data_IF_315041997554
#
_entry.id   IF_315041997554
#
_cell.length_a   1.000
_cell.length_b   1.000
_cell.length_c   1.000
_cell.angle_alpha   90.00
_cell.angle_beta   90.00
_cell.angle_gamma   90.00
#
_symmetry.space_group_name_H-M   'P 1'
#
loop_
_entity.id
_entity.type
_entity.pdbx_description
1 polymer ?
#
# COMPACT_ATOMS: atom_id res chain seq x y z
N UNK A 1 14.41 -0.11 7.37
CA UNK A 1 14.66 -1.46 7.43
C UNK A 1 15.75 -1.33 5.99
N UNK A 2 16.66 -2.20 5.79
CA UNK A 2 17.87 -2.31 4.53
C UNK A 2 16.97 -2.85 4.16
N UNK A 3 17.15 -2.35 2.52
CA UNK A 3 17.11 -3.41 1.40
C UNK A 3 18.46 -4.48 0.92
N UNK A 4 17.68 -5.74 0.67
CA UNK A 4 18.59 -6.82 0.71
C UNK A 4 18.71 -7.21 -0.81
N UNK A 5 19.64 -6.01 -1.85
CA UNK A 5 19.82 -6.01 -3.17
C UNK A 5 20.44 -7.20 -3.75
N UNK A 6 21.15 -7.88 -2.65
CA UNK A 6 22.37 -9.12 -3.32
C UNK A 6 21.68 -10.22 -2.78
N UNK A 7 20.78 -10.62 -2.13
CA UNK A 7 19.95 -11.65 -2.34
C UNK A 7 19.06 -11.60 -3.59
N UNK A 8 18.97 -12.66 -4.50
CA UNK A 8 17.95 -12.85 -5.58
C UNK A 8 16.75 -13.48 -4.60
N UNK A 9 15.48 -12.55 -5.13
CA UNK A 9 14.63 -12.73 -4.77
C UNK A 9 13.74 -12.40 -5.79
N UNK A 10 12.22 -12.36 -6.15
CA UNK A 10 11.38 -12.28 -6.96
C UNK A 10 9.94 -12.28 -6.19
N UNK A 11 9.97 -11.37 -4.93
CA UNK A 11 8.89 -10.88 -4.11
C UNK A 11 9.60 -9.57 -3.29
N UNK A 12 8.48 -8.70 -2.87
CA UNK A 12 9.27 -7.31 -2.15
C UNK A 12 7.74 -6.90 -1.26
N UNK A 13 7.46 -6.56 -0.35
CA UNK A 13 6.84 -6.05 0.02
C UNK A 13 6.71 -4.76 0.69
N UNK A 14 6.31 -3.82 0.82
CA UNK A 14 6.62 -2.65 1.06
C UNK A 14 5.24 -2.24 2.43
N UNK A 15 5.29 -1.73 3.26
CA UNK A 15 4.46 -1.40 4.19
C UNK A 15 4.33 -0.67 5.17
N UNK A 16 3.32 0.54 4.98
CA UNK A 16 3.56 1.80 5.55
C UNK A 16 2.60 2.19 6.60
N UNK A 17 3.26 2.11 7.41
CA UNK A 17 1.94 3.14 8.25
C UNK A 17 1.78 4.49 9.29
N UNK A 18 1.17 4.99 8.25
CA UNK A 18 1.13 6.76 8.48
C UNK A 18 0.30 7.49 9.48
N UNK A 19 1.11 8.34 9.91
CA UNK A 19 0.17 8.94 10.87
C UNK A 19 0.23 10.50 11.05
N UNK A 20 -0.98 11.35 11.96
CA UNK A 20 -1.30 12.18 11.82
C UNK A 20 -2.01 12.62 10.43
N UNK A 21 -2.41 11.69 9.46
CA UNK A 21 -3.07 12.18 8.02
C UNK A 21 -4.08 13.40 8.69
N UNK A 22 -4.62 14.04 7.40
CA UNK A 22 -5.66 14.80 7.43
C UNK A 22 -6.76 13.67 7.30
N UNK A 23 -8.04 14.38 7.84
CA UNK A 23 -8.97 13.43 8.79
C UNK A 23 -9.88 13.48 7.40
N UNK A 24 -9.94 14.33 6.83
CA UNK A 24 -11.35 14.39 5.35
C UNK A 24 -10.34 13.79 4.15
N UNK A 25 -9.70 13.96 4.36
CA UNK A 25 -8.51 13.08 3.33
C UNK A 25 -8.43 11.89 3.37
N UNK A 26 -8.18 11.15 4.76
CA UNK A 26 -8.54 9.58 5.06
C UNK A 26 -9.79 9.02 4.95
N UNK A 27 -10.92 10.34 5.14
CA UNK A 27 -12.47 9.58 4.96
C UNK A 27 -13.46 9.97 3.14
N UNK A 28 -12.06 9.82 2.73
CA UNK A 28 -12.39 10.19 1.12
C UNK A 28 -12.10 9.19 0.19
N UNK A 29 -13.29 8.22 0.38
CA UNK A 29 -13.51 7.02 -0.57
C UNK A 29 -12.97 7.51 -1.89
N UNK A 30 -12.73 9.02 -2.49
CA UNK A 30 -12.64 8.94 -4.10
C UNK A 30 -11.21 8.95 -3.96
N UNK A 31 -10.09 9.74 -3.11
CA UNK A 31 -8.83 9.65 -2.68
C UNK A 31 -8.31 8.22 -2.67
N UNK A 32 -8.90 7.44 -1.87
CA UNK A 32 -8.69 5.84 -1.62
C UNK A 32 -8.38 4.93 -3.01
N UNK A 33 -9.57 5.90 -3.48
CA UNK A 33 -9.88 4.39 -4.72
C UNK A 33 -9.12 5.31 -5.90
N UNK A 34 -8.71 6.80 -5.94
CA UNK A 34 -8.02 7.30 -7.20
C UNK A 34 -6.47 6.76 -6.71
N UNK A 35 -6.00 6.19 -5.68
CA UNK A 35 -4.88 6.00 -5.23
C UNK A 35 -4.47 4.56 -5.76
N UNK A 36 -5.30 3.50 -5.14
CA UNK A 36 -5.68 2.16 -5.87
C UNK A 36 -5.30 2.18 -7.47
N UNK A 37 -6.03 3.32 -7.70
CA UNK A 37 -6.14 2.93 -9.40
C UNK A 37 -5.28 3.29 -10.19
N UNK A 38 -4.29 4.86 -9.57
CA UNK A 38 -3.19 5.17 -10.69
C UNK A 38 -1.94 5.06 -10.03
N UNK A 39 -1.59 4.52 -9.09
CA UNK A 39 -0.50 4.33 -8.49
C UNK A 39 0.60 3.10 -9.07
N UNK A 40 -0.40 1.58 -9.38
CA UNK A 40 0.13 0.69 -10.57
C UNK A 40 0.72 1.23 -11.76
N UNK A 41 0.03 1.85 -12.21
CA UNK A 41 0.60 2.57 -13.38
C UNK A 41 1.95 3.32 -13.10
N UNK A 42 1.91 4.12 -12.54
CA UNK A 42 3.21 4.60 -11.65
C UNK A 42 4.17 4.58 -11.59
N UNK A 43 3.87 2.90 -10.99
CA UNK A 43 5.06 2.26 -10.69
C UNK A 43 5.09 0.97 -11.80
N UNK A 44 4.49 1.22 -13.13
CA UNK A 44 5.09 0.22 -13.88
C UNK A 44 4.46 -0.81 -13.87
N UNK A 45 2.99 -1.15 -12.99
CA UNK A 45 2.48 -2.18 -12.84
C UNK A 45 0.98 -2.05 -13.64
N UNK A 46 0.60 -3.65 -13.68
CA UNK A 46 -1.03 -3.58 -14.72
C UNK A 46 -1.29 -4.21 -13.70
N UNK A 47 -3.24 -3.52 -13.70
CA UNK A 47 -4.28 -3.75 -12.49
C UNK A 47 -4.65 -4.87 -13.45
N UNK A 48 -5.00 -6.06 -12.80
CA UNK A 48 -6.37 -7.19 -13.40
C UNK A 48 -7.76 -6.74 -13.15
N UNK A 49 -7.98 -5.80 -11.83
CA UNK A 49 -9.89 -5.29 -11.77
C UNK A 49 -9.11 -3.95 -11.01
N UNK A 50 -10.83 -3.19 -11.48
CA UNK A 50 -10.83 -2.25 -10.85
C UNK A 50 -11.08 -2.17 -9.46
N UNK A 51 -10.45 -1.08 -8.62
CA UNK A 51 -9.80 -1.26 -7.09
C UNK A 51 -11.57 -1.46 -6.69
N UNK A 52 -11.41 -1.86 -5.22
CA UNK A 52 -12.22 -2.68 -4.54
C UNK A 52 -12.33 -1.62 -3.47
N UNK A 53 -12.97 -0.41 -3.03
CA UNK A 53 -13.25 0.04 -1.82
C UNK A 53 -14.58 0.40 -1.12
N UNK A 54 -14.49 -0.13 0.32
CA UNK A 54 -15.87 -0.69 1.17
C UNK A 54 -15.68 0.65 2.40
N UNK A 55 -16.74 0.89 2.92
CA UNK A 55 -16.89 1.47 4.34
C UNK A 55 -16.55 0.00 5.40
N UNK A 56 -16.10 0.43 6.21
CA UNK A 56 -16.20 0.11 7.43
C UNK A 56 -16.37 0.29 8.73
N UNK A 57 -17.38 0.12 9.43
CA UNK A 57 -18.25 0.95 10.54
C UNK A 57 -17.10 0.68 11.78
N UNK A 58 -16.40 -0.23 11.45
CA UNK A 58 -15.05 -0.27 12.57
C UNK A 58 -15.90 -1.52 14.07
N UNK A 59 -15.39 -1.35 14.91
CA UNK A 59 -15.71 -1.76 16.47
C UNK A 59 -15.24 -1.12 17.25
N UNK A 60 -16.06 -1.84 18.63
CA UNK A 60 -16.03 -0.69 20.02
C UNK A 60 -14.62 -0.69 20.20
N UNK A 61 -13.73 0.28 20.70
CA UNK A 61 -12.18 0.16 21.01
C UNK A 61 -11.14 0.92 19.85
N UNK A 62 -10.42 -0.10 19.33
CA UNK A 62 -9.41 0.69 18.68
C UNK A 62 -9.30 0.98 17.05
N UNK A 63 -10.73 0.41 16.37
CA UNK A 63 -10.75 0.68 15.09
C UNK A 63 -12.47 1.51 14.75
N UNK A 64 -12.18 2.94 14.93
CA UNK A 64 -12.83 3.58 15.27
C UNK A 64 -13.57 3.16 13.25
N UNK A 65 -13.70 2.42 12.06
CA UNK A 65 -13.82 2.56 11.01
C UNK A 65 -13.11 3.22 10.15
N UNK A 66 -13.02 3.08 9.05
CA UNK A 66 -13.15 3.72 7.42
C UNK A 66 -13.08 3.21 6.28
N UNK A 67 -12.49 3.81 5.43
CA UNK A 67 -11.75 3.05 4.35
C UNK A 67 -11.07 1.76 4.29
N UNK A 68 -12.11 0.85 3.64
CA UNK A 68 -10.71 -0.65 3.20
C UNK A 68 -10.75 -0.44 1.91
N UNK A 69 -9.66 -0.59 0.72
CA UNK A 69 -9.34 -1.12 -0.31
C UNK A 69 -8.45 -1.51 -0.84
N UNK A 70 -8.71 -2.08 -1.91
CA UNK A 70 -7.46 -3.51 -2.40
C UNK A 70 -7.51 -3.19 -4.20
N UNK A 71 -6.44 -3.47 -4.55
CA UNK A 71 -6.28 -3.77 -5.92
C UNK A 71 -5.77 -4.96 -6.12
N UNK A 72 -6.00 -5.41 -6.84
CA UNK A 72 -5.27 -6.75 -7.82
C UNK A 72 -4.50 -6.40 -9.11
N UNK A 73 -3.52 -6.71 -8.74
CA UNK A 73 -2.80 -6.22 -10.17
C UNK A 73 -1.55 -7.33 -10.60
N UNK A 74 -1.11 -7.84 -11.68
CA UNK A 74 -0.39 -8.92 -12.45
C UNK A 74 0.67 -9.32 -11.33
N UNK A 75 1.39 -8.53 -11.18
CA UNK A 75 2.45 -8.46 -9.79
C UNK A 75 2.13 -9.01 -8.48
N UNK A 76 1.00 -8.45 -8.18
CA UNK A 76 0.27 -9.34 -6.83
C UNK A 76 -1.22 -8.44 -6.54
N UNK A 77 -0.86 -6.94 -5.56
CA UNK A 77 -1.87 -6.51 -4.96
C UNK A 77 -1.21 -4.96 -4.19
N UNK A 78 -2.24 -4.30 -4.52
CA UNK A 78 -2.17 -2.92 -3.39
C UNK A 78 -3.19 -3.15 -2.47
N UNK A 79 -2.95 -2.38 -1.14
CA UNK A 79 -4.33 -2.24 0.03
C UNK A 79 -3.88 -0.96 0.55
N UNK A 80 -5.10 -0.41 0.97
CA UNK A 80 -5.22 0.95 1.90
C UNK A 80 -6.44 0.51 3.11
N UNK A 81 -5.59 0.71 4.05
CA UNK A 81 -7.07 1.05 4.99
C UNK A 81 -7.03 2.28 6.07
N UNK A 82 -7.89 2.96 6.33
CA UNK A 82 -7.71 3.96 6.43
C UNK A 82 -8.51 4.42 7.75
N UNK A 83 -8.05 4.90 8.67
CA UNK A 83 -8.77 5.12 10.02
C UNK A 83 -9.16 7.03 10.45
N UNK A 84 -9.99 7.34 9.70
CA UNK A 84 -9.73 8.85 9.38
C UNK A 84 -10.06 9.56 10.95
N UNK A 85 -10.19 8.80 11.79
CA UNK A 85 -10.44 9.90 13.16
C UNK A 85 -9.64 9.41 14.15
N UNK A 86 -8.48 8.34 13.65
CA UNK A 86 -7.03 8.29 14.62
C UNK A 86 -6.13 9.54 13.79
N UNK A 87 -6.35 9.83 12.23
CA UNK A 87 -5.25 10.27 11.36
C UNK A 87 -4.40 9.46 10.89
N UNK A 88 -4.68 8.11 10.89
CA UNK A 88 -3.94 6.51 10.80
C UNK A 88 -3.76 5.77 9.23
N UNK A 89 -3.43 5.23 8.41
CA UNK A 89 -3.67 4.62 7.56
C UNK A 89 -2.60 3.71 7.11
N UNK A 90 -3.32 2.35 7.22
CA UNK A 90 -1.84 1.10 6.85
C UNK A 90 -2.11 0.95 5.50
N UNK A 91 -1.28 0.72 4.47
CA UNK A 91 -0.92 0.71 3.61
C UNK A 91 0.10 -1.07 3.03
N UNK A 92 0.08 -1.20 2.31
CA UNK A 92 0.49 -2.59 1.64
C UNK A 92 0.77 -2.55 0.25
N UNK A 93 1.86 -2.56 -0.23
CA UNK A 93 2.16 -2.59 -1.51
C UNK A 93 2.99 -3.74 -1.72
N UNK A 94 3.21 -4.96 -2.51
CA UNK A 94 3.30 -6.41 -2.32
C UNK A 94 3.15 -6.84 -4.00
N UNK A 95 4.38 -7.19 -4.59
CA UNK A 95 4.75 -7.36 -5.99
C UNK A 95 5.62 -7.97 -6.31
N UNK A 96 5.69 -8.90 -7.18
CA UNK A 96 7.01 -9.35 -7.52
C UNK A 96 7.68 -9.00 -8.55
N UNK A 97 7.39 -7.99 -8.88
CA UNK A 97 8.58 -7.28 -9.53
C UNK A 97 9.35 -6.49 -8.81
N UNK A 98 10.58 -6.14 -9.13
CA UNK A 98 11.98 -6.34 -8.34
C UNK A 98 12.28 -4.86 -8.84
N UNK A 99 12.97 -4.11 -7.65
CA UNK A 99 13.19 -2.62 -7.85
C UNK A 99 11.71 -2.08 -7.66
N UNK A 100 11.05 -2.17 -6.60
CA UNK A 100 10.06 -0.86 -6.53
C UNK A 100 10.77 0.22 -5.93
N UNK A 101 10.11 1.19 -6.06
CA UNK A 101 10.59 2.88 -5.78
C UNK A 101 9.60 3.07 -4.68
N UNK A 102 10.33 2.34 -3.58
CA UNK A 102 9.56 2.64 -2.05
C UNK A 102 9.63 4.08 -1.55
N UNK A 103 10.71 4.92 -2.04
CA UNK A 103 10.90 6.23 -1.75
C UNK A 103 9.52 6.76 -2.18
N UNK A 104 9.23 6.81 -3.77
CA UNK A 104 8.13 7.61 -4.81
C UNK A 104 6.75 6.83 -3.88
N UNK A 105 6.62 5.68 -3.83
CA UNK A 105 5.96 5.21 -2.89
C UNK A 105 5.29 5.98 -1.32
N UNK A 106 6.00 5.84 -0.62
CA UNK A 106 6.19 6.72 0.48
C UNK A 106 5.99 8.09 0.68
N UNK A 107 6.09 8.67 -0.26
CA UNK A 107 6.08 10.45 -1.08
C UNK A 107 4.52 10.60 -1.52
N UNK A 108 4.56 9.46 -2.44
CA UNK A 108 2.85 9.65 -2.89
C UNK A 108 1.69 9.18 -1.97
N UNK A 109 2.15 8.70 -0.77
CA UNK A 109 0.98 8.30 0.05
C UNK A 109 0.81 9.15 1.31
N UNK A 110 2.19 10.10 1.61
CA UNK A 110 2.30 11.49 2.50
C UNK A 110 1.41 12.43 1.86
N UNK A 111 1.49 12.46 0.31
CA UNK A 111 1.04 13.68 -0.04
C UNK A 111 -0.16 13.29 -0.58
N UNK A 112 -0.76 12.22 -0.44
CA UNK A 112 -2.21 12.10 -0.98
C UNK A 112 -2.87 12.19 0.37
N UNK A 113 -2.26 11.92 1.98
CA UNK A 113 -3.01 12.22 3.13
C UNK A 113 -2.70 13.11 3.96
N UNK A 114 -1.67 14.06 3.43
CA UNK A 114 -1.09 14.94 4.36
C UNK A 114 -0.45 14.53 5.67
N UNK A 115 0.37 13.09 5.67
CA UNK A 115 0.74 12.29 6.51
C UNK A 115 2.10 13.24 7.18
N UNK A 116 1.64 13.31 8.78
CA UNK A 116 2.72 13.96 9.42
C UNK A 116 4.13 13.34 9.80
N UNK A 117 4.05 11.78 10.04
CA UNK A 117 4.90 10.55 9.96
C UNK A 117 4.34 9.54 9.39
N UNK A 118 5.71 8.65 9.53
CA UNK A 118 5.26 6.98 9.14
C UNK A 118 6.69 6.34 9.55
N UNK A 119 5.82 5.31 9.43
CA UNK A 119 6.83 4.34 9.58
C UNK A 119 6.76 3.26 8.62
N UNK A 120 7.99 2.72 7.87
CA UNK A 120 8.07 1.99 6.46
C UNK A 120 8.56 0.47 7.12
N UNK A 121 8.61 -0.68 6.33
CA UNK A 121 9.17 -1.85 5.93
C UNK A 121 9.44 -2.12 4.84
N UNK A 122 10.33 -2.70 4.51
CA UNK A 122 10.44 -3.02 3.25
C UNK A 122 10.98 -4.88 3.35
N UNK A 123 10.60 -5.29 3.06
CA UNK A 123 11.10 -6.94 3.15
C UNK A 123 10.90 -7.63 1.56
N UNK A 124 11.72 -8.26 1.48
CA UNK A 124 12.34 -9.45 -0.02
C UNK A 124 11.47 -10.87 0.26
N UNK A 125 11.17 -10.88 -0.52
CA UNK A 125 10.36 -12.59 -0.44
C UNK A 125 10.81 -13.42 -1.39
N UNK A 126 10.25 -14.36 -1.71
CA UNK A 126 10.02 -15.09 -2.77
C UNK A 126 11.74 -15.31 -2.76
N UNK A 127 12.62 -15.51 -1.85
CA UNK A 127 13.88 -15.87 -1.81
C UNK A 127 14.56 -17.61 -2.54
N UNK A 128 13.32 -18.45 -2.46
CA UNK A 128 13.19 -19.88 -2.72
C UNK A 128 12.37 -19.85 -3.58
N UNK A 129 11.77 -18.89 -4.20
CA UNK A 129 11.42 -19.27 -5.02
C UNK A 129 11.60 -20.28 -6.64
N UNK A 130 10.43 -21.20 -6.55
CA UNK A 130 11.40 -22.05 -7.78
C UNK A 130 11.70 -21.79 -9.36
N UNK A 131 12.91 -21.25 -9.40
CA UNK A 131 13.08 -20.59 -10.67
C UNK A 131 12.88 -21.87 -11.70
N UNK A 132 12.81 -22.97 -11.34
CA UNK A 132 12.64 -24.08 -12.38
C UNK A 132 11.33 -23.70 -13.89
N UNK A 133 12.18 -23.59 -15.29
CA UNK A 133 10.52 -23.60 -15.54
C UNK A 133 10.30 -21.86 -16.02
N UNK A 134 11.21 -21.14 -15.20
CA UNK A 134 10.85 -19.54 -15.64
C UNK A 134 11.65 -19.02 -16.64
#
# INVERSE_FOLDING_TARGET
MEKDLNTPHFGEHFMLDGYGGDEKSLDDREIVFHCLNELPEKLGMHKLSEPLVYFASGNDGKDPGGWSGFVVIEESHISIHTFPKRGFVSIDAYTCQNGMDSVFVEKYFTDAFALKDAETNFVVRWKRYPEKNI
#
